data_IF_567085668361
#
_entry.id   IF_567085668361
#
_cell.length_a   1.000
_cell.length_b   1.000
_cell.length_c   1.000
_cell.angle_alpha   90.00
_cell.angle_beta   90.00
_cell.angle_gamma   90.00
#
_symmetry.space_group_name_H-M   'P 1'
#
loop_
_entity.id
_entity.type
_entity.pdbx_description
1 polymer ?
#
# COMPACT_ATOMS: atom_id res chain seq x y z
N UNK A 1 23.35 65.15 -18.92
CA UNK A 1 22.68 64.53 -18.38
C UNK A 1 23.14 65.05 -16.65
N UNK A 2 21.80 65.28 -15.83
CA UNK A 2 22.07 65.90 -14.39
C UNK A 2 22.52 64.92 -13.50
N UNK A 3 23.59 65.04 -12.90
CA UNK A 3 24.05 64.26 -11.84
C UNK A 3 23.38 63.28 -11.17
N UNK A 4 22.38 64.13 -10.42
CA UNK A 4 21.03 63.35 -9.97
C UNK A 4 20.21 63.13 -10.59
N UNK A 5 20.17 63.00 -11.95
CA UNK A 5 19.23 62.02 -12.58
C UNK A 5 19.88 60.78 -13.43
N UNK A 6 21.50 60.99 -13.40
CA UNK A 6 22.16 59.49 -13.52
C UNK A 6 22.11 58.53 -12.10
N UNK A 7 22.31 59.64 -10.75
CA UNK A 7 22.30 58.40 -10.02
C UNK A 7 20.91 57.86 -9.84
N UNK A 8 19.51 58.74 -9.62
CA UNK A 8 18.63 58.02 -10.16
C UNK A 8 18.35 56.74 -11.11
N UNK A 9 18.39 57.15 -12.50
CA UNK A 9 18.69 55.86 -12.88
C UNK A 9 19.71 54.65 -12.52
N UNK A 10 21.19 54.60 -12.11
CA UNK A 10 21.68 53.83 -11.29
C UNK A 10 21.16 52.92 -10.18
N UNK A 11 20.13 53.55 -9.32
CA UNK A 11 19.42 52.85 -8.06
C UNK A 11 18.43 52.38 -8.25
N UNK A 12 17.66 52.81 -9.79
CA UNK A 12 16.47 51.90 -10.63
C UNK A 12 17.35 50.74 -11.03
N UNK A 13 18.49 51.02 -11.70
CA UNK A 13 19.08 49.80 -12.44
C UNK A 13 19.44 48.74 -11.44
N UNK A 14 19.89 48.78 -10.30
CA UNK A 14 20.19 48.63 -9.43
C UNK A 14 18.62 47.53 -8.68
N UNK A 15 17.70 48.38 -8.40
CA UNK A 15 16.48 47.72 -7.83
C UNK A 15 15.91 46.49 -8.86
N UNK A 16 16.03 46.89 -10.31
CA UNK A 16 15.37 46.35 -11.14
C UNK A 16 16.45 44.68 -11.24
N UNK A 17 17.63 44.85 -11.48
CA UNK A 17 18.59 43.93 -10.52
C UNK A 17 18.09 42.49 -10.17
N UNK A 18 18.13 43.32 -8.73
CA UNK A 18 17.64 42.43 -7.54
C UNK A 18 16.13 41.75 -7.63
N UNK A 19 15.21 42.71 -8.13
CA UNK A 19 13.77 42.38 -8.63
C UNK A 19 13.59 41.02 -9.85
N UNK A 20 15.23 41.15 -10.86
CA UNK A 20 15.55 39.76 -11.86
C UNK A 20 15.73 38.82 -11.02
N UNK A 21 16.85 38.83 -10.22
CA UNK A 21 17.46 38.05 -9.22
C UNK A 21 16.60 37.37 -8.58
N UNK A 22 15.42 37.82 -7.75
CA UNK A 22 14.46 37.23 -7.32
C UNK A 22 13.51 36.57 -7.87
N UNK A 23 13.47 37.02 -9.22
CA UNK A 23 12.06 36.49 -9.85
C UNK A 23 13.12 34.93 -10.91
N UNK A 24 14.22 34.79 -11.16
CA UNK A 24 14.77 34.01 -11.58
C UNK A 24 14.70 32.82 -10.36
N UNK A 25 15.57 33.07 -9.17
CA UNK A 25 15.65 32.34 -7.98
C UNK A 25 13.66 32.04 -7.48
N UNK A 26 13.25 32.42 -8.04
CA UNK A 26 11.71 32.08 -7.29
C UNK A 26 11.27 31.08 -8.59
N UNK A 27 11.54 31.37 -9.69
CA UNK A 27 10.74 30.24 -10.73
C UNK A 27 11.55 29.25 -11.03
N UNK A 28 12.95 28.80 -10.16
CA UNK A 28 13.75 27.44 -9.76
C UNK A 28 13.00 26.92 -8.93
N UNK A 29 12.94 27.67 -7.83
CA UNK A 29 12.48 26.91 -6.13
C UNK A 29 11.56 26.62 -6.18
N UNK A 30 10.13 27.12 -6.93
CA UNK A 30 8.85 27.04 -6.56
C UNK A 30 8.30 25.36 -7.40
N UNK A 31 9.43 25.10 -8.43
CA UNK A 31 9.18 23.21 -8.77
C UNK A 31 9.91 22.37 -8.12
N UNK A 32 11.12 23.26 -7.64
CA UNK A 32 12.13 21.98 -6.55
C UNK A 32 11.04 22.11 -5.23
N UNK A 33 10.45 22.64 -4.60
CA UNK A 33 10.02 22.71 -3.83
C UNK A 33 8.81 21.91 -3.71
N UNK A 34 7.85 22.09 -4.56
CA UNK A 34 6.65 21.10 -5.24
C UNK A 34 7.10 20.30 -5.33
N UNK A 35 8.00 19.56 -5.96
CA UNK A 35 8.54 18.34 -6.04
C UNK A 35 8.74 17.83 -4.79
N UNK A 36 9.58 18.21 -3.95
CA UNK A 36 10.21 17.88 -2.77
C UNK A 36 8.92 17.51 -1.66
N UNK A 37 7.90 18.31 -1.96
CA UNK A 37 6.47 18.11 -1.26
C UNK A 37 5.64 17.22 -1.62
N UNK A 38 5.54 16.61 -2.72
CA UNK A 38 4.70 15.91 -3.93
C UNK A 38 5.32 14.62 -3.48
N UNK A 39 7.06 14.15 -3.92
CA UNK A 39 7.57 13.01 -3.20
C UNK A 39 7.17 12.71 -1.47
N UNK A 40 7.29 13.41 -0.62
CA UNK A 40 6.66 13.52 0.68
C UNK A 40 5.73 12.72 0.99
N UNK A 41 4.33 12.86 0.32
CA UNK A 41 3.32 13.05 0.67
C UNK A 41 3.28 11.77 -0.72
N UNK A 42 3.58 11.63 -1.68
CA UNK A 42 3.28 10.23 -2.57
C UNK A 42 4.00 9.56 -1.51
N UNK A 43 4.90 9.34 -0.83
CA UNK A 43 5.66 7.94 0.59
C UNK A 43 4.43 7.78 0.88
N UNK A 44 3.97 8.33 1.88
CA UNK A 44 3.14 8.23 2.96
C UNK A 44 1.55 8.07 2.36
N UNK A 45 1.36 8.05 1.16
CA UNK A 45 0.59 7.64 0.02
C UNK A 45 0.52 6.70 -0.87
N UNK A 46 1.55 6.17 -1.00
CA UNK A 46 1.56 4.60 -1.59
C UNK A 46 2.02 3.49 -0.19
N UNK A 47 2.10 3.97 0.87
CA UNK A 47 2.48 3.21 1.76
C UNK A 47 0.98 2.84 2.59
N UNK A 48 0.54 4.05 2.48
CA UNK A 48 -1.29 3.17 2.74
C UNK A 48 -2.18 2.05 1.31
N UNK A 49 -1.71 2.67 0.40
CA UNK A 49 -1.96 1.61 -0.59
C UNK A 49 -1.33 0.49 -0.38
N UNK A 50 -0.37 0.22 -0.49
CA UNK A 50 0.21 -1.15 -0.22
C UNK A 50 -0.43 -1.89 1.02
N UNK A 51 -0.38 -1.06 2.48
CA UNK A 51 -1.49 -1.44 3.50
C UNK A 51 -3.19 -2.16 3.31
N UNK A 52 -3.86 -1.29 1.90
CA UNK A 52 -4.75 -1.84 1.24
C UNK A 52 -4.74 -2.88 0.59
N UNK A 53 -3.70 -3.03 -0.52
CA UNK A 53 -3.47 -4.32 -1.30
C UNK A 53 -2.92 -5.45 0.04
N UNK A 54 -2.15 -5.87 0.86
CA UNK A 54 -2.01 -6.29 1.89
C UNK A 54 -3.35 -7.02 2.30
N UNK A 55 -4.07 -5.89 2.26
CA UNK A 55 -5.74 -6.68 3.73
C UNK A 55 -6.56 -6.67 2.49
N UNK A 56 -6.60 -6.39 1.01
CA UNK A 56 -7.35 -6.80 -0.02
C UNK A 56 -6.66 -8.46 -0.17
N UNK A 57 -5.42 -8.47 -0.45
CA UNK A 57 -4.81 -10.02 -0.62
C UNK A 57 -5.17 -10.83 0.53
N UNK A 58 -4.89 -10.65 1.76
CA UNK A 58 -5.66 -10.87 2.94
C UNK A 58 -7.20 -11.70 2.70
N UNK A 59 -8.03 -10.84 2.57
CA UNK A 59 -9.31 -10.64 2.59
C UNK A 59 -9.81 -11.79 2.07
N UNK A 60 -9.09 -11.82 0.38
CA UNK A 60 -9.74 -12.76 -0.84
C UNK A 60 -8.98 -13.88 -0.33
N UNK A 61 -8.16 -14.48 0.34
CA UNK A 61 -7.28 -15.59 0.37
C UNK A 61 -8.53 -16.21 1.15
N UNK A 62 -9.17 -15.60 2.23
CA UNK A 62 -9.83 -16.36 2.73
C UNK A 62 -11.60 -16.08 2.73
N UNK A 63 -12.15 -14.72 1.61
CA UNK A 63 -13.09 -14.94 1.20
C UNK A 63 -13.43 -15.23 -0.35
N UNK A 64 -12.33 -15.21 -0.95
CA UNK A 64 -12.52 -15.71 -2.64
C UNK A 64 -12.74 -14.87 -3.47
N UNK A 65 -12.74 -13.64 -2.67
CA UNK A 65 -13.09 -12.16 -3.48
C UNK A 65 -12.71 -10.98 -2.88
N UNK A 66 -12.55 -9.72 -3.64
CA UNK A 66 -11.72 -8.74 -2.85
C UNK A 66 -13.60 -7.69 -2.65
N UNK A 67 -13.39 -6.86 -1.65
CA UNK A 67 -13.81 -5.77 -1.23
C UNK A 67 -13.91 -4.24 -1.73
N UNK A 68 -15.06 -3.48 -1.55
CA UNK A 68 -15.14 -2.62 -1.98
C UNK A 68 -15.63 -1.03 -1.48
N UNK A 69 -15.23 -1.40 0.34
CA UNK A 69 -15.42 -0.82 1.45
C UNK A 69 -14.15 -1.14 1.96
N UNK A 70 -13.61 0.36 2.94
CA UNK A 70 -12.61 0.28 4.23
C UNK A 70 -13.15 -0.33 5.13
N UNK A 71 -14.32 -0.11 5.61
CA UNK A 71 -14.99 -0.44 6.70
C UNK A 71 -15.18 -2.39 7.02
N UNK A 72 -15.41 -3.19 5.85
CA UNK A 72 -15.31 -4.41 5.49
C UNK A 72 -13.71 -4.75 5.60
N UNK A 73 -12.93 -4.05 5.08
CA UNK A 73 -11.64 -4.59 5.69
C UNK A 73 -10.70 -4.32 7.01
N UNK A 74 -11.74 -2.99 7.75
CA UNK A 74 -11.09 -3.02 9.43
C UNK A 74 -12.27 -3.95 9.74
N UNK A 75 -13.47 -4.46 9.53
CA UNK A 75 -14.17 -5.52 10.39
C UNK A 75 -13.18 -6.70 10.36
N UNK A 76 -12.45 -7.30 9.07
CA UNK A 76 -12.06 -8.26 8.70
C UNK A 76 -10.73 -8.16 9.52
N UNK A 77 -10.03 -7.47 9.63
CA UNK A 77 -8.81 -6.67 10.18
C UNK A 77 -8.71 -6.93 11.96
N UNK A 78 -9.80 -6.62 12.56
CA UNK A 78 -10.18 -6.58 13.31
C UNK A 78 -10.74 -7.60 14.29
N UNK A 79 -11.77 -9.04 13.47
CA UNK A 79 -12.60 -9.97 13.89
C UNK A 79 -12.40 -11.06 12.93
N UNK A 80 -11.28 -10.52 11.74
CA UNK A 80 -11.42 -11.59 10.77
C UNK A 80 -10.17 -12.52 11.13
N UNK A 81 -10.11 -14.07 10.89
CA UNK A 81 -9.04 -15.23 10.86
C UNK A 81 -8.73 -15.89 9.54
N UNK A 82 -7.45 -16.12 9.55
CA UNK A 82 -6.70 -16.82 8.35
C UNK A 82 -6.27 -17.80 8.65
N UNK A 83 -6.08 -18.93 7.65
CA UNK A 83 -5.67 -19.93 7.52
C UNK A 83 -3.88 -19.86 7.61
N UNK A 84 -3.06 -20.15 8.41
CA UNK A 84 -1.93 -19.67 8.82
C UNK A 84 -1.35 -21.65 8.31
N UNK A 85 -0.64 -21.68 8.06
CA UNK A 85 0.70 -23.60 7.40
C UNK A 85 1.36 -22.90 8.59
N UNK A 86 1.43 -24.02 9.73
CA UNK A 86 2.51 -23.62 10.61
C UNK A 86 3.29 -25.04 10.65
N UNK A 87 4.53 -24.93 10.10
CA UNK A 87 5.29 -26.03 10.52
C UNK A 87 6.00 -26.51 11.96
N UNK A 88 5.72 -27.98 12.01
CA UNK A 88 6.22 -28.26 13.37
C UNK A 88 7.43 -29.49 13.20
N UNK A 89 8.66 -28.80 13.79
CA UNK A 89 10.13 -29.40 13.66
C UNK A 89 10.79 -29.42 12.26
N UNK A 90 11.58 -29.49 12.23
CA UNK A 90 12.71 -29.34 11.10
C UNK A 90 12.33 -30.75 10.41
N UNK A 91 12.26 -30.02 8.69
CA UNK A 91 12.49 -31.62 7.86
C UNK A 91 13.67 -32.14 7.91
N UNK A 92 14.95 -31.30 7.92
CA UNK A 92 15.78 -32.02 8.07
C UNK A 92 16.71 -32.93 9.30
N UNK A 93 15.37 -33.14 10.58
CA UNK A 93 15.81 -33.71 11.36
C UNK A 93 15.26 -35.59 10.95
N UNK A 94 16.33 -35.96 10.75
CA UNK A 94 15.94 -37.51 10.12
C UNK A 94 15.65 -38.56 11.22
N UNK A 95 16.11 -37.65 12.68
CA UNK A 95 14.80 -39.12 13.86
C UNK A 95 13.70 -38.72 13.60
N UNK A 96 13.17 -37.29 14.15
CA UNK A 96 12.06 -36.93 14.25
C UNK A 96 10.96 -37.28 12.99
N UNK A 97 11.55 -37.01 12.03
CA UNK A 97 11.19 -37.87 10.44
C UNK A 97 10.92 -38.81 10.26
N UNK A 98 11.42 -40.01 11.10
CA UNK A 98 11.37 -41.11 11.27
C UNK A 98 10.53 -41.84 12.00
N UNK A 99 10.68 -40.86 13.33
CA UNK A 99 9.43 -41.10 14.74
C UNK A 99 8.23 -40.77 13.91
N UNK A 100 7.83 -39.61 13.00
CA UNK A 100 6.44 -39.18 12.99
C UNK A 100 5.85 -40.00 11.93
N UNK A 101 6.74 -40.52 10.96
CA UNK A 101 6.52 -41.61 10.11
C UNK A 101 5.86 -43.26 10.47
N UNK A 102 6.59 -43.49 11.93
CA UNK A 102 5.90 -44.73 12.87
C UNK A 102 4.93 -44.31 13.09
N UNK A 103 4.09 -43.23 13.85
CA UNK A 103 3.03 -42.70 14.26
C UNK A 103 2.09 -42.53 13.41
N UNK A 104 2.40 -42.14 12.07
CA UNK A 104 1.82 -41.94 10.53
C UNK A 104 1.25 -43.59 10.59
N UNK A 105 2.63 -44.41 10.33
CA UNK A 105 1.97 -46.11 9.45
C UNK A 105 0.86 -46.87 11.20
N UNK A 106 1.16 -46.34 12.32
CA UNK A 106 0.79 -46.81 13.31
C UNK A 106 -1.08 -46.83 13.64
N UNK A 107 -1.12 -45.50 13.18
CA UNK A 107 -2.68 -44.56 13.00
C UNK A 107 -2.63 -43.80 11.55
N UNK A 108 -3.19 -44.67 10.39
CA UNK A 108 -3.48 -44.06 8.70
C UNK A 108 -3.99 -42.81 8.91
N UNK A 109 -5.11 -42.78 9.64
CA UNK A 109 -5.98 -41.64 9.74
C UNK A 109 -5.67 -40.50 10.89
N UNK A 110 -4.29 -40.97 10.90
CA UNK A 110 -4.15 -39.27 12.45
C UNK A 110 -4.22 -38.03 11.63
N UNK A 111 -4.67 -36.78 11.93
CA UNK A 111 -4.73 -36.04 11.85
C UNK A 111 -3.49 -34.79 11.97
N UNK A 112 -3.43 -33.92 11.44
CA UNK A 112 -2.60 -32.94 11.66
C UNK A 112 -2.79 -31.89 13.09
N UNK A 113 -4.09 -32.28 13.41
CA UNK A 113 -4.45 -31.58 14.84
C UNK A 113 -4.13 -32.03 15.81
N UNK A 114 -4.17 -33.64 15.43
CA UNK A 114 -3.44 -34.72 16.59
C UNK A 114 -2.52 -34.89 16.69
N UNK A 115 -1.47 -34.58 15.91
CA UNK A 115 -0.52 -34.49 15.78
C UNK A 115 0.41 -33.41 16.62
N UNK A 116 -1.12 -31.92 16.81
CA UNK A 116 -0.37 -31.02 17.07
C UNK A 116 -0.55 -31.27 19.18
N UNK A 117 -1.45 -31.97 19.34
CA UNK A 117 -1.83 -32.45 20.67
C UNK A 117 -0.66 -33.56 21.36
N UNK A 118 -0.70 -34.46 20.58
CA UNK A 118 1.03 -35.30 20.65
C UNK A 118 2.16 -34.35 21.12
N UNK A 119 2.33 -33.34 20.44
CA UNK A 119 3.58 -32.37 20.68
C UNK A 119 3.55 -31.86 21.56
N UNK A 120 2.08 -30.98 22.17
CA UNK A 120 1.76 -30.16 23.34
C UNK A 120 1.74 -30.80 24.55
N UNK A 121 1.34 -32.00 24.32
CA UNK A 121 1.48 -33.11 25.28
C UNK A 121 3.27 -33.69 25.74
N UNK A 122 3.69 -33.28 24.89
CA UNK A 122 5.33 -33.73 25.24
C UNK A 122 5.81 -34.47 23.97
N UNK A 123 5.53 -35.23 23.19
CA UNK A 123 6.21 -35.96 21.96
C UNK A 123 6.83 -34.50 21.11
N UNK A 124 7.84 -33.77 21.44
CA UNK A 124 8.79 -33.36 20.96
C UNK A 124 9.62 -33.31 19.36
N UNK A 125 9.47 -34.88 19.03
CA UNK A 125 10.04 -35.44 17.87
C UNK A 125 9.13 -35.71 16.73
N UNK A 126 8.28 -34.55 16.54
CA UNK A 126 7.03 -34.86 15.76
C UNK A 126 7.88 -33.29 14.61
N UNK A 127 7.69 -33.88 13.29
CA UNK A 127 7.61 -33.35 11.70
C UNK A 127 6.30 -32.97 11.40
N UNK A 128 5.91 -32.25 11.15
CA UNK A 128 4.53 -31.78 10.08
C UNK A 128 3.73 -30.75 10.01
N UNK A 129 3.05 -30.46 9.07
CA UNK A 129 2.36 -29.29 9.00
C UNK A 129 0.96 -29.21 9.74
N UNK A 130 0.34 -27.72 10.20
CA UNK A 130 -0.90 -28.21 10.37
C UNK A 130 -1.45 -26.95 10.13
N UNK A 131 -2.91 -26.26 10.20
CA UNK A 131 -2.97 -25.36 9.33
C UNK A 131 -4.34 -24.49 10.69
N UNK A 132 -3.76 -23.66 11.09
CA UNK A 132 -4.19 -23.35 11.73
C UNK A 132 -5.07 -21.44 11.70
N UNK A 133 -6.05 -21.60 12.29
CA UNK A 133 -6.70 -20.61 12.18
C UNK A 133 -6.03 -19.09 13.34
N UNK A 134 -5.51 -18.03 12.80
CA UNK A 134 -4.79 -17.28 13.75
C UNK A 134 -5.51 -15.69 13.14
N UNK A 135 -5.91 -14.86 14.10
CA UNK A 135 -6.45 -13.51 14.25
C UNK A 135 -5.80 -13.08 12.83
N UNK A 136 -6.35 -11.84 12.39
CA UNK A 136 -5.56 -11.10 11.05
C UNK A 136 -4.61 -10.26 11.47
N UNK A 137 -5.40 -9.66 12.78
CA UNK A 137 -4.29 -8.60 13.52
C UNK A 137 -2.97 -9.47 13.80
N UNK A 138 -3.22 -10.24 14.55
CA UNK A 138 -1.94 -11.01 14.78
C UNK A 138 -0.91 -11.65 13.87
N UNK A 139 -1.32 -11.44 12.26
CA UNK A 139 -0.52 -12.00 11.33
C UNK A 139 0.20 -10.45 10.34
N UNK A 140 -0.51 -9.88 10.37
CA UNK A 140 -0.83 -8.68 9.39
C UNK A 140 -0.04 -7.45 10.19
N UNK A 141 0.55 -6.48 10.05
CA UNK A 141 1.15 -5.53 10.13
C UNK A 141 2.09 -5.47 11.67
N UNK A 142 2.17 -6.94 11.97
CA UNK A 142 2.79 -7.10 13.81
C UNK A 142 4.22 -6.47 13.25
N UNK A 143 5.23 -6.37 12.68
CA UNK A 143 6.25 -5.59 13.01
C UNK A 143 6.07 -4.32 12.43
N UNK A 144 5.00 -2.98 12.83
CA UNK A 144 4.45 -1.92 12.46
C UNK A 144 3.65 -1.33 13.39
N UNK A 145 4.42 -0.92 14.77
CA UNK A 145 4.19 -0.21 15.82
C UNK A 145 3.42 0.80 15.16
N UNK A 146 3.41 1.91 13.58
CA UNK A 146 2.69 2.63 13.35
C UNK A 146 1.52 2.70 12.67
N UNK A 147 0.72 1.55 12.23
CA UNK A 147 0.14 0.74 11.68
C UNK A 147 -1.29 1.13 12.41
N UNK A 148 -2.54 1.97 11.75
CA UNK A 148 -3.34 2.22 12.30
C UNK A 148 -4.17 2.24 10.76
N UNK A 149 -5.66 0.98 11.41
CA UNK A 149 -6.82 0.77 10.05
C UNK A 149 -7.67 1.98 9.48
N UNK A 150 -7.66 2.73 11.04
CA UNK A 150 -8.44 4.08 10.68
C UNK A 150 -7.63 4.75 9.44
N UNK A 151 -6.40 5.22 9.46
CA UNK A 151 -5.48 5.96 8.30
C UNK A 151 -5.80 5.47 7.20
N UNK A 152 -6.45 3.75 6.81
CA UNK A 152 -6.74 4.12 5.58
C UNK A 152 -8.16 4.86 5.01
N UNK A 153 -8.90 4.99 5.79
CA UNK A 153 -10.17 5.74 5.08
C UNK A 153 -10.22 7.19 4.42
N UNK A 154 -8.81 7.49 4.63
CA UNK A 154 -8.94 8.74 3.87
C UNK A 154 -7.48 8.93 3.22
N UNK A 155 -7.82 9.77 2.05
CA UNK A 155 -6.56 10.45 1.64
C UNK A 155 -5.87 11.14 2.52
N UNK A 156 -4.32 10.90 2.50
CA UNK A 156 -3.47 11.66 3.68
C UNK A 156 -3.49 13.01 2.89
N UNK A 157 -3.41 14.20 4.11
CA UNK A 157 -3.06 15.89 3.51
C UNK A 157 -4.44 16.41 2.54
N UNK A 158 -5.85 14.77 2.12
CA UNK A 158 -6.67 15.90 1.53
C UNK A 158 -7.71 16.95 2.42
N UNK A 159 -7.67 16.69 4.13
CA UNK A 159 -8.66 17.15 4.68
C UNK A 159 -9.59 16.36 4.97
N UNK A 160 -9.69 14.86 5.19
CA UNK A 160 -10.82 14.02 5.20
C UNK A 160 -11.17 13.66 4.10
N UNK A 161 -11.09 13.74 2.97
CA UNK A 161 -11.34 13.14 1.99
C UNK A 161 -11.00 11.31 1.83
N UNK A 162 -12.52 10.45 1.49
CA UNK A 162 -12.38 9.54 1.14
C UNK A 162 -11.24 8.53 0.55
N UNK A 163 -10.65 7.41 0.10
CA UNK A 163 -10.21 6.59 -0.55
C UNK A 163 -11.27 6.18 -1.46
N UNK A 164 -10.93 6.58 -2.56
CA UNK A 164 -12.24 5.59 -3.69
C UNK A 164 -11.14 4.66 -3.80
N UNK A 165 -12.36 3.51 -3.75
CA UNK A 165 -11.93 2.07 -3.76
C UNK A 165 -13.41 1.15 -4.69
N UNK A 166 -12.77 0.26 -5.20
CA UNK A 166 -13.87 -0.76 -6.03
C UNK A 166 -13.24 -1.84 -6.08
N UNK A 167 -14.28 -2.98 -5.91
CA UNK A 167 -13.77 -4.00 -5.71
C UNK A 167 -15.05 -5.23 -6.82
N UNK A 168 -15.00 -5.64 -8.15
CA UNK A 168 -15.52 -6.29 -8.97
C UNK A 168 -15.11 -7.27 -9.27
N UNK A 169 -15.84 -8.85 -9.83
CA UNK A 169 -15.65 -9.55 -10.21
C UNK A 169 -15.94 -10.36 -11.68
N UNK A 170 -14.62 -10.00 -12.98
CA UNK A 170 -14.59 -10.39 -14.63
C UNK A 170 -14.63 -11.76 -14.91
N UNK A 171 -15.55 -11.66 -16.01
CA UNK A 171 -15.26 -13.03 -16.48
C UNK A 171 -13.89 -12.99 -17.42
N UNK A 172 -12.79 -13.54 -17.41
CA UNK A 172 -11.52 -13.62 -18.20
C UNK A 172 -11.55 -15.09 -18.83
N UNK A 173 -11.99 -15.12 -20.10
CA UNK A 173 -11.74 -16.60 -20.52
C UNK A 173 -12.58 -17.47 -19.82
N UNK A 174 -13.80 -17.19 -19.76
CA UNK A 174 -14.51 -18.38 -18.99
C UNK A 174 -14.80 -18.39 -17.77
N UNK A 175 -13.44 -17.36 -17.02
CA UNK A 175 -12.99 -17.86 -15.45
C UNK A 175 -13.53 -16.56 -14.81
N UNK A 176 -14.26 -16.79 -13.29
CA UNK A 176 -13.86 -15.42 -12.74
C UNK A 176 -13.05 -14.89 -11.70
N UNK A 177 -12.64 -13.84 -12.26
CA UNK A 177 -11.38 -13.23 -11.74
C UNK A 177 -11.53 -12.18 -10.61
N UNK A 178 -11.81 -12.06 -9.59
CA UNK A 178 -11.94 -10.98 -8.70
C UNK A 178 -10.82 -10.05 -8.75
N UNK A 179 -11.20 -8.70 -8.88
CA UNK A 179 -10.33 -7.44 -9.05
C UNK A 179 -10.89 -6.37 -8.13
N UNK A 180 -10.04 -5.87 -7.58
CA UNK A 180 -10.02 -4.01 -7.21
C UNK A 180 -9.43 -3.21 -7.86
N UNK A 181 -9.52 -1.90 -7.11
CA UNK A 181 -8.35 -1.06 -7.25
C UNK A 181 -8.96 -0.06 -6.47
N UNK A 182 -7.84 0.74 -5.78
CA UNK A 182 -8.16 1.53 -5.20
C UNK A 182 -7.26 2.80 -5.63
N UNK A 183 -7.82 3.97 -5.49
CA UNK A 183 -7.30 5.55 -6.08
C UNK A 183 -6.70 6.58 -4.99
N UNK A 184 -6.27 7.58 -5.33
CA UNK A 184 -5.50 8.72 -4.66
C UNK A 184 -5.43 9.80 -5.88
N UNK A 185 -6.63 10.59 -6.03
CA UNK A 185 -6.16 11.85 -6.92
C UNK A 185 -5.67 12.68 -6.45
N UNK A 186 -4.30 13.17 -7.34
CA UNK A 186 -3.38 14.21 -7.20
C UNK A 186 -3.76 15.33 -6.96
N UNK A 187 -5.19 15.42 -7.26
CA UNK A 187 -5.87 16.82 -6.48
C UNK A 187 -6.38 16.95 -5.39
N UNK A 188 -6.54 15.73 -4.25
CA UNK A 188 -7.51 15.66 -3.30
C UNK A 188 -5.29 15.40 -2.73
N UNK A 189 -4.54 14.76 -2.64
CA UNK A 189 -3.26 14.42 -2.33
C UNK A 189 -2.46 15.93 -2.00
N UNK A 190 -2.30 16.50 -2.78
CA UNK A 190 -1.69 17.46 -3.36
C UNK A 190 -2.17 18.97 -2.80
N UNK A 191 -3.36 18.97 -2.07
CA UNK A 191 -4.28 19.99 -1.72
C UNK A 191 -3.48 20.98 -0.93
N UNK A 192 -3.48 22.37 -1.25
CA UNK A 192 -2.71 22.85 -0.62
C UNK A 192 -1.02 23.31 -1.27
N UNK A 193 -0.53 22.79 -2.23
CA UNK A 193 0.34 23.20 -2.68
C UNK A 193 -0.01 23.88 -3.94
N UNK A 194 1.53 24.29 -4.54
CA UNK A 194 1.03 24.99 -6.07
C UNK A 194 -0.18 24.54 -7.15
N UNK A 195 -0.97 24.97 -7.53
CA UNK A 195 -2.04 24.52 -8.05
C UNK A 195 -1.88 24.46 -9.56
N UNK A 196 -0.86 25.61 -10.42
CA UNK A 196 -0.84 25.28 -11.63
C UNK A 196 0.45 24.31 -11.83
N UNK A 197 0.94 23.96 -11.07
CA UNK A 197 2.10 22.92 -11.11
C UNK A 197 1.33 21.34 -10.70
N UNK A 198 0.44 21.40 -10.07
CA UNK A 198 -0.45 20.05 -10.26
C UNK A 198 -1.23 20.01 -11.41
N UNK A 199 -1.62 20.93 -11.77
CA UNK A 199 -2.69 20.77 -12.86
C UNK A 199 -1.63 20.53 -14.22
N UNK A 200 -0.73 21.20 -14.49
CA UNK A 200 0.62 20.63 -15.67
C UNK A 200 1.07 19.04 -15.00
N UNK A 201 1.06 18.55 -13.79
CA UNK A 201 1.49 17.39 -13.95
C UNK A 201 0.30 16.22 -14.01
N UNK A 202 -1.47 16.85 -13.52
CA UNK A 202 -2.82 16.21 -13.75
C UNK A 202 -2.14 15.71 -15.90
N UNK A 203 -2.38 17.15 -16.67
CA UNK A 203 -1.92 16.63 -17.86
C UNK A 203 -0.84 15.98 -18.19
N UNK A 204 0.25 16.01 -18.19
CA UNK A 204 1.32 15.46 -18.19
C UNK A 204 1.31 13.65 -18.03
N UNK A 205 0.13 13.16 -17.19
CA UNK A 205 0.10 12.10 -16.75
C UNK A 205 -0.74 11.88 -17.91
N UNK A 206 -2.03 12.22 -18.03
CA UNK A 206 -3.55 12.26 -19.10
C UNK A 206 -2.81 11.74 -20.12
N UNK A 207 -1.83 12.78 -20.65
CA UNK A 207 -1.17 12.98 -22.05
C UNK A 207 -0.43 11.40 -22.11
N UNK A 208 0.04 10.91 -21.06
CA UNK A 208 0.50 9.77 -21.27
C UNK A 208 -0.44 8.54 -21.25
N UNK A 209 -2.02 9.04 -20.73
CA UNK A 209 -2.96 7.84 -20.66
C UNK A 209 -2.96 7.16 -19.37
N UNK A 210 -2.26 8.04 -18.38
CA UNK A 210 -2.35 7.53 -16.74
C UNK A 210 -3.09 8.22 -15.70
N UNK A 211 -3.34 7.34 -14.83
CA UNK A 211 -4.20 7.77 -14.08
C UNK A 211 -3.43 9.22 -12.83
N UNK A 212 -4.23 10.36 -13.01
CA UNK A 212 -3.78 11.48 -12.18
C UNK A 212 -4.08 11.55 -11.13
N UNK A 213 -2.96 11.09 -10.31
CA UNK A 213 -2.96 10.36 -9.03
C UNK A 213 -2.06 8.91 -9.18
N UNK A 214 -2.15 8.56 -7.89
CA UNK A 214 -2.12 7.36 -7.22
C UNK A 214 -2.81 6.28 -7.26
N UNK A 215 -3.01 4.52 -7.62
CA UNK A 215 -3.48 3.93 -7.85
C UNK A 215 -2.86 2.31 -7.57
N UNK A 216 -3.66 1.91 -7.04
CA UNK A 216 -3.20 0.30 -6.45
C UNK A 216 -4.58 -0.52 -7.39
N UNK A 217 -4.07 -1.64 -8.07
CA UNK A 217 -5.17 -2.64 -8.55
C UNK A 217 -5.53 -1.83 -10.01
N UNK A 218 -6.01 -2.92 -10.56
CA UNK A 218 -7.28 -2.36 -11.57
C UNK A 218 -8.62 -3.54 -11.72
N UNK A 219 -9.52 -2.45 -11.87
CA UNK A 219 -11.10 -3.10 -12.25
C UNK A 219 -11.25 -3.42 -13.83
N UNK A 220 -10.39 -2.80 -14.52
CA UNK A 220 -10.39 -2.89 -15.96
C UNK A 220 -10.11 -4.41 -16.59
N UNK A 221 -8.71 -4.43 -16.11
CA UNK A 221 -7.79 -5.45 -16.55
C UNK A 221 -6.65 -5.90 -15.32
N UNK A 222 -6.53 -7.37 -15.17
CA UNK A 222 -5.57 -8.12 -14.13
C UNK A 222 -4.74 -7.65 -14.52
N UNK A 223 -3.92 -6.70 -13.21
CA UNK A 223 -2.02 -6.46 -13.41
C UNK A 223 -1.85 -7.16 -12.02
N UNK A 224 -2.32 -7.93 -11.39
CA UNK A 224 -1.16 -8.49 -10.21
C UNK A 224 -1.92 -7.68 -8.98
N UNK A 225 -2.72 -6.76 -8.93
CA UNK A 225 -2.62 -5.77 -8.18
C UNK A 225 -1.31 -4.83 -7.71
N UNK A 226 -0.68 -4.53 -8.90
CA UNK A 226 0.28 -3.54 -8.94
C UNK A 226 0.13 -2.15 -8.77
N UNK A 227 0.96 -1.50 -8.09
CA UNK A 227 0.78 0.15 -8.11
C UNK A 227 1.22 0.40 -9.21
N UNK A 228 0.67 1.68 -9.68
CA UNK A 228 0.74 2.80 -10.83
C UNK A 228 2.10 3.60 -10.50
N UNK A 229 3.43 3.13 -9.30
CA UNK A 229 4.58 3.44 -8.95
C UNK A 229 5.50 2.15 -9.10
N UNK A 230 4.49 1.37 -9.39
CA UNK A 230 6.11 0.20 -9.90
C UNK A 230 6.45 0.14 -10.96
#
# INVERSE_FOLDING_TARGET
MNKALKIVLEVLLFIGIIALVYLIYSSIMKPVNFNKQKERRETVAIQRLKDIRTLQVAYKSVNGKFVSTIDSLKNFYENGKMAVVMQIGSADDSVAWAHTEKVKKANRKITPEKLLEMYEAGDKNLVFSVVTQIPVKDTLFTSREDFCIDSLKTIPFSGGAPIEMTAETHMVSGVPVPLFEAKMPYKLLLKGLDNQLRINLDADRKDQNKYEGLQVGSVTAPNNNAGNWE
#
